data_IF_014955818837
#
_entry.id   IF_014955818837
#
_cell.length_a   1.000
_cell.length_b   1.000
_cell.length_c   1.000
_cell.angle_alpha   90.00
_cell.angle_beta   90.00
_cell.angle_gamma   90.00
#
_symmetry.space_group_name_H-M   'P 1'
#
loop_
_entity.id
_entity.type
_entity.pdbx_description
1 polymer ?
#
# COMPACT_ATOMS: atom_id res chain seq x y z
N UNK A 1 53.27 20.06 -4.45
CA UNK A 1 53.37 18.73 -5.22
C UNK A 1 52.58 17.66 -4.44
N UNK A 2 51.17 17.61 -4.66
CA UNK A 2 50.26 16.56 -3.86
C UNK A 2 50.29 15.46 -4.18
N UNK A 3 50.86 14.18 -3.68
CA UNK A 3 50.53 12.77 -4.50
C UNK A 3 49.57 12.42 -4.44
N UNK A 4 49.67 11.46 -5.70
CA UNK A 4 48.24 10.94 -6.66
C UNK A 4 47.63 9.79 -5.61
N UNK A 5 48.32 9.57 -4.49
CA UNK A 5 47.22 8.70 -3.55
C UNK A 5 46.64 9.10 -2.75
N UNK A 6 46.65 10.56 -2.65
CA UNK A 6 45.22 11.08 -1.96
C UNK A 6 44.08 11.23 -2.48
N UNK A 7 44.13 11.51 -3.81
CA UNK A 7 42.58 11.49 -4.63
C UNK A 7 41.67 10.80 -4.90
N UNK A 8 42.38 9.26 -4.74
CA UNK A 8 41.57 8.34 -5.60
C UNK A 8 41.08 7.85 -3.84
N UNK A 9 41.95 7.50 -2.09
CA UNK A 9 40.72 8.04 -1.35
C UNK A 9 39.42 9.07 -0.52
N UNK A 10 39.79 9.91 -1.30
CA UNK A 10 38.33 11.29 -1.49
C UNK A 10 37.45 10.72 -2.64
N UNK A 11 37.93 10.20 -3.75
CA UNK A 11 36.58 9.78 -4.81
C UNK A 11 35.80 8.13 -4.54
N UNK A 12 36.47 7.35 -3.78
CA UNK A 12 35.45 6.04 -2.98
C UNK A 12 34.49 6.63 -1.93
N UNK A 13 35.00 7.63 -1.60
CA UNK A 13 34.17 8.33 -0.07
C UNK A 13 33.18 8.60 -0.66
N UNK A 14 33.12 9.65 -1.39
CA UNK A 14 32.02 10.54 -2.51
C UNK A 14 31.14 9.61 -3.15
N UNK A 15 31.77 8.50 -3.71
CA UNK A 15 30.70 7.45 -4.54
C UNK A 15 30.18 6.61 -3.25
N UNK A 16 30.45 6.24 -2.57
CA UNK A 16 30.22 5.36 -1.35
C UNK A 16 28.81 6.44 -0.52
N UNK A 17 29.12 7.72 -0.66
CA UNK A 17 28.18 8.74 -0.43
C UNK A 17 26.97 8.97 -1.31
N UNK A 18 27.41 8.98 -2.27
CA UNK A 18 26.02 9.25 -3.59
C UNK A 18 25.33 7.85 -3.66
N UNK A 19 26.21 6.61 -3.10
CA UNK A 19 25.32 5.55 -3.63
C UNK A 19 23.99 5.18 -2.50
N UNK A 20 24.85 5.46 -1.10
CA UNK A 20 23.72 5.35 0.18
C UNK A 20 22.86 6.52 0.28
N UNK A 21 23.53 7.99 -0.33
CA UNK A 21 21.78 9.19 -0.65
C UNK A 21 21.14 8.82 -1.82
N UNK A 22 21.58 8.13 -2.80
CA UNK A 22 20.78 7.36 -3.68
C UNK A 22 19.43 6.50 -3.43
N UNK A 23 20.27 5.61 -2.70
CA UNK A 23 19.54 4.44 -2.35
C UNK A 23 18.43 5.48 -1.42
N UNK A 24 18.84 6.00 -0.51
CA UNK A 24 17.74 6.34 0.52
C UNK A 24 17.03 7.31 -0.09
N UNK A 25 17.32 8.17 -1.10
CA UNK A 25 16.10 8.92 -2.04
C UNK A 25 15.15 7.98 -2.90
N UNK A 26 15.55 6.59 -3.04
CA UNK A 26 15.56 5.68 -3.73
C UNK A 26 14.41 4.78 -2.94
N UNK A 27 15.04 4.49 -1.74
CA UNK A 27 14.11 3.81 -0.50
C UNK A 27 12.94 4.71 -0.34
N UNK A 28 13.28 5.76 -0.22
CA UNK A 28 12.13 6.89 0.38
C UNK A 28 10.66 7.11 -0.83
N UNK A 29 11.11 7.35 -2.12
CA UNK A 29 10.34 6.70 -3.06
C UNK A 29 9.20 5.98 -3.17
N UNK A 30 10.08 4.56 -2.62
CA UNK A 30 9.55 3.38 -2.86
C UNK A 30 8.70 3.27 -1.73
N UNK A 31 9.25 3.53 -0.38
CA UNK A 31 8.35 3.51 0.86
C UNK A 31 7.85 4.81 1.01
N UNK A 32 7.49 5.77 -0.24
CA UNK A 32 6.12 6.56 0.44
C UNK A 32 5.24 6.00 1.14
N UNK A 33 4.49 5.37 1.95
CA UNK A 33 3.60 5.31 2.68
C UNK A 33 2.53 5.28 1.29
N UNK A 34 1.77 3.77 1.53
CA UNK A 34 0.44 4.28 0.81
C UNK A 34 -0.15 5.35 1.19
N UNK A 35 -0.51 6.16 0.93
CA UNK A 35 -1.17 7.30 1.07
C UNK A 35 -2.16 7.34 2.62
N UNK A 36 -1.53 7.67 4.07
CA UNK A 36 -1.92 7.53 4.69
C UNK A 36 -3.38 8.06 4.63
N UNK A 37 -4.64 7.40 4.27
CA UNK A 37 -5.86 7.52 4.14
C UNK A 37 -5.91 8.74 5.16
N UNK A 38 -6.32 9.84 4.98
CA UNK A 38 -6.30 11.20 5.63
C UNK A 38 -8.02 11.35 5.89
N UNK A 39 -8.53 10.04 6.69
CA UNK A 39 -9.91 9.62 7.30
C UNK A 39 -10.95 10.49 5.74
N UNK A 40 -10.26 9.95 4.80
CA UNK A 40 -11.05 10.23 3.61
C UNK A 40 -12.40 10.32 3.19
N UNK A 41 -13.64 11.00 3.42
CA UNK A 41 -15.07 11.51 3.50
C UNK A 41 -15.53 11.08 2.05
N UNK A 42 -14.49 10.56 1.04
CA UNK A 42 -14.61 9.97 -0.08
C UNK A 42 -15.66 8.73 -0.71
N UNK A 43 -16.52 8.17 -0.58
CA UNK A 43 -17.09 7.88 -1.19
C UNK A 43 -17.02 6.95 -2.52
N UNK A 44 -16.33 5.68 -2.61
CA UNK A 44 -15.48 5.41 -3.75
C UNK A 44 -16.85 5.35 -4.61
N UNK A 45 -17.08 4.82 -6.15
CA UNK A 45 -18.01 4.86 -7.15
C UNK A 45 -17.16 3.72 -7.63
N UNK A 46 -18.47 2.83 -7.69
CA UNK A 46 -18.17 1.25 -8.39
C UNK A 46 -17.34 1.11 -10.02
N UNK A 47 -16.48 0.17 -9.88
CA UNK A 47 -15.25 0.35 -11.07
C UNK A 47 -16.15 0.21 -12.41
N UNK A 48 -15.30 0.76 -13.30
CA UNK A 48 -16.11 0.23 -14.73
C UNK A 48 -16.32 -1.19 -14.87
N UNK A 49 -15.58 -1.89 -14.83
CA UNK A 49 -15.95 -3.26 -14.74
C UNK A 49 -17.64 -3.79 -14.62
N UNK A 50 -17.42 -3.60 -12.90
CA UNK A 50 -18.93 -3.98 -12.31
C UNK A 50 -19.84 -3.11 -12.66
N UNK A 51 -19.60 -2.19 -13.34
CA UNK A 51 -20.60 -1.43 -13.42
C UNK A 51 -21.40 -2.07 -14.82
N UNK A 52 -20.28 -2.18 -16.10
CA UNK A 52 -20.65 -2.73 -17.12
C UNK A 52 -21.47 -4.24 -16.81
N UNK A 53 -20.94 -4.89 -16.03
CA UNK A 53 -21.60 -6.31 -15.50
C UNK A 53 -23.11 -6.10 -14.76
N UNK A 54 -23.29 -5.43 -14.11
CA UNK A 54 -24.25 -4.59 -13.34
C UNK A 54 -25.14 -3.95 -14.83
N UNK A 55 -25.05 -3.41 -15.34
CA UNK A 55 -26.07 -3.15 -16.58
C UNK A 55 -26.01 -4.15 -17.53
N UNK A 56 -25.09 -5.00 -17.65
CA UNK A 56 -25.43 -6.25 -18.25
C UNK A 56 -26.75 -7.15 -17.82
N UNK A 57 -26.36 -7.11 -16.35
CA UNK A 57 -27.26 -8.41 -15.73
C UNK A 57 -29.05 -7.72 -16.00
N UNK A 58 -28.75 -6.36 -15.55
CA UNK A 58 -29.75 -5.34 -15.65
C UNK A 58 -30.76 -5.59 -16.60
N UNK A 59 -29.90 -5.25 -18.08
CA UNK A 59 -30.42 -5.65 -19.10
C UNK A 59 -31.48 -6.44 -19.82
N UNK A 60 -30.44 -7.96 -19.04
CA UNK A 60 -30.93 -9.52 -19.32
C UNK A 60 -32.20 -9.25 -18.21
N UNK A 61 -32.66 -9.16 -17.20
CA UNK A 61 -33.42 -8.67 -16.28
C UNK A 61 -34.63 -8.10 -16.83
N UNK A 62 -34.50 -7.11 -17.76
CA UNK A 62 -35.57 -6.76 -18.21
C UNK A 62 -35.97 -6.73 -19.51
N UNK A 63 -35.30 -7.55 -19.90
CA UNK A 63 -35.67 -8.28 -21.27
C UNK A 63 -36.45 -9.36 -20.88
N UNK A 64 -36.39 -10.10 -19.45
CA UNK A 64 -37.16 -11.23 -19.34
C UNK A 64 -38.29 -10.38 -18.97
N UNK A 65 -38.55 -9.56 -18.18
CA UNK A 65 -39.63 -9.06 -16.63
C UNK A 65 -40.39 -8.04 -17.46
N UNK A 66 -39.82 -7.59 -18.34
CA UNK A 66 -40.64 -6.02 -18.96
C UNK A 66 -40.50 -5.01 -18.40
N UNK A 67 -39.41 -4.81 -17.26
CA UNK A 67 -39.20 -3.61 -16.46
C UNK A 67 -37.91 -3.51 -16.34
N UNK A 68 -37.93 -1.87 -16.48
CA UNK A 68 -36.29 -1.56 -15.96
C UNK A 68 -35.77 -1.35 -14.70
N UNK A 69 -34.34 -1.72 -14.99
CA UNK A 69 -34.05 -2.21 -13.16
C UNK A 69 -32.66 -0.49 -13.12
N UNK A 70 -32.85 -0.23 -12.10
CA UNK A 70 -31.16 0.67 -12.00
C UNK A 70 -30.87 1.16 -10.42
N UNK A 71 -29.79 1.27 -10.28
CA UNK A 71 -29.02 1.93 -9.22
C UNK A 71 -28.78 3.30 -9.05
N UNK A 72 -28.12 4.07 -7.80
CA UNK A 72 -28.53 5.40 -7.84
C UNK A 72 -27.23 5.49 -6.67
N UNK A 73 -25.65 5.55 -6.69
CA UNK A 73 -25.17 6.14 -5.24
C UNK A 73 -25.22 7.31 -5.52
N UNK A 74 -25.31 8.10 -3.89
CA UNK A 74 -24.79 9.56 -4.08
C UNK A 74 -24.09 9.13 -2.59
N UNK A 75 -23.53 10.91 -2.27
CA UNK A 75 -22.62 11.31 -1.09
C UNK A 75 -22.65 12.68 -0.65
N UNK A 76 -22.45 13.43 0.44
CA UNK A 76 -22.37 14.57 0.60
C UNK A 76 -21.16 15.24 -0.20
N UNK A 77 -20.03 14.50 -0.53
CA UNK A 77 -18.85 14.79 -0.85
C UNK A 77 -17.96 14.71 -2.29
N UNK A 78 -18.59 13.06 -2.40
CA UNK A 78 -18.82 12.59 -3.93
C UNK A 78 -19.41 12.88 -4.74
N UNK A 79 -18.80 12.38 -5.89
CA UNK A 79 -19.63 12.06 -7.80
C UNK A 79 -20.64 11.35 -7.07
N UNK A 80 -22.20 11.85 -7.74
CA UNK A 80 -23.40 10.88 -7.85
C UNK A 80 -22.97 9.87 -9.13
N UNK A 81 -22.62 8.55 -8.98
CA UNK A 81 -22.38 7.38 -9.73
C UNK A 81 -24.12 6.57 -9.46
N UNK A 82 -24.51 6.46 -11.00
CA UNK A 82 -25.95 5.82 -11.04
C UNK A 82 -26.03 5.13 -12.95
N UNK A 83 -26.48 4.22 -12.55
CA UNK A 83 -26.97 3.23 -13.89
C UNK A 83 -28.19 2.22 -13.79
N UNK A 84 -28.79 2.12 -15.33
CA UNK A 84 -29.46 0.95 -15.02
C UNK A 84 -29.54 0.21 -15.97
N UNK A 85 -30.42 -0.76 -16.59
CA UNK A 85 -30.85 -1.24 -18.06
C UNK A 85 -30.67 -0.70 -19.24
N UNK A 86 -30.53 0.32 -19.13
CA UNK A 86 -30.45 1.35 -20.19
C UNK A 86 -29.17 1.73 -20.40
N UNK A 87 -28.31 1.56 -19.68
CA UNK A 87 -26.84 1.51 -19.76
C UNK A 87 -26.07 2.08 -18.42
N UNK A 88 -24.42 2.55 -18.56
CA UNK A 88 -23.77 3.01 -17.81
C UNK A 88 -24.39 4.51 -17.60
N UNK A 89 -24.41 5.30 -16.38
CA UNK A 89 -24.59 6.43 -16.45
C UNK A 89 -26.01 6.93 -16.67
N UNK A 90 -26.82 6.18 -17.55
CA UNK A 90 -27.65 6.20 -17.39
C UNK A 90 -28.91 6.18 -16.45
N UNK A 91 -29.75 6.92 -16.09
CA UNK A 91 -30.69 6.82 -14.73
C UNK A 91 -31.81 6.05 -15.80
N UNK A 92 -32.47 5.37 -14.88
CA UNK A 92 -34.10 4.34 -15.42
C UNK A 92 -35.14 5.41 -15.78
N UNK A 93 -35.08 6.31 -15.12
CA UNK A 93 -36.10 7.06 -15.43
C UNK A 93 -35.95 8.22 -16.71
N UNK A 94 -34.68 7.95 -16.75
CA UNK A 94 -34.33 8.73 -18.13
C UNK A 94 -35.30 9.02 -19.69
N UNK A 95 -35.77 7.19 -19.56
CA UNK A 95 -36.16 7.28 -20.87
C UNK A 95 -37.88 6.45 -20.49
N UNK A 96 -38.74 7.61 -19.86
CA UNK A 96 -40.03 6.81 -19.93
C UNK A 96 -40.70 5.58 -20.64
N UNK A 97 -40.81 6.38 -22.10
CA UNK A 97 -41.37 5.89 -23.25
C UNK A 97 -40.63 4.53 -23.40
N UNK A 98 -39.22 3.87 -23.01
CA UNK A 98 -38.91 2.35 -23.07
C UNK A 98 -39.48 1.91 -21.41
N UNK A 99 -38.72 3.21 -20.48
CA UNK A 99 -39.37 2.57 -19.19
C UNK A 99 -40.45 2.88 -18.27
N UNK A 100 -41.66 2.29 -19.04
CA UNK A 100 -42.81 2.86 -18.47
C UNK A 100 -43.27 2.34 -17.15
N UNK A 101 -42.24 0.70 -16.57
CA UNK A 101 -42.22 0.65 -15.30
C UNK A 101 -40.88 0.23 -15.00
N UNK A 102 -40.43 1.22 -13.97
CA UNK A 102 -38.98 0.69 -13.74
C UNK A 102 -38.67 0.49 -11.89
N UNK A 103 -38.09 -0.06 -11.58
CA UNK A 103 -37.58 0.27 -10.27
C UNK A 103 -36.01 0.78 -9.71
N UNK A 104 -35.77 1.02 -8.81
CA UNK A 104 -34.72 2.41 -8.66
C UNK A 104 -33.88 1.64 -7.35
N UNK A 105 -32.60 1.19 -6.88
CA UNK A 105 -32.22 1.16 -5.55
C UNK A 105 -30.92 2.89 -5.10
N UNK A 106 -31.83 3.56 -4.43
CA UNK A 106 -31.20 4.81 -4.06
C UNK A 106 -30.47 4.50 -2.92
N UNK A 107 -28.76 4.71 -2.80
CA UNK A 107 -28.01 4.77 -1.72
C UNK A 107 -27.32 6.16 -1.24
N UNK A 108 -27.87 6.86 -0.11
CA UNK A 108 -26.81 7.82 0.16
C UNK A 108 -26.15 7.26 1.00
N UNK A 109 -24.33 7.58 0.94
CA UNK A 109 -23.93 7.81 2.31
C UNK A 109 -22.73 8.53 2.36
N UNK A 110 -22.94 8.81 3.96
CA UNK A 110 -22.28 9.73 4.61
C UNK A 110 -20.95 9.46 5.25
N UNK A 111 -19.77 9.29 4.55
CA UNK A 111 -18.94 9.17 5.98
C UNK A 111 -18.02 10.74 6.51
N UNK A 112 -18.22 10.25 8.23
CA UNK A 112 -17.52 10.92 8.62
C UNK A 112 -16.26 11.61 9.09
N UNK A 113 -15.53 12.53 9.40
CA UNK A 113 -14.01 12.72 9.38
C UNK A 113 -13.88 11.68 10.35
N UNK A 114 -12.73 11.29 10.71
CA UNK A 114 -12.08 10.23 11.45
C UNK A 114 -11.74 11.01 12.69
N UNK A 115 -11.40 12.48 12.72
CA UNK A 115 -11.48 13.59 13.74
C UNK A 115 -12.81 13.72 14.66
N UNK A 116 -13.87 13.13 14.12
CA UNK A 116 -15.75 13.35 14.36
C UNK A 116 -16.09 12.27 15.21
N UNK A 117 -16.61 12.65 16.25
CA UNK A 117 -17.33 11.83 17.20
C UNK A 117 -18.78 11.43 16.26
N UNK A 118 -19.06 12.08 15.64
CA UNK A 118 -20.19 11.64 14.72
C UNK A 118 -19.91 10.11 14.04
N UNK A 119 -21.70 9.62 14.00
CA UNK A 119 -21.24 8.43 13.21
C UNK A 119 -21.56 8.47 11.53
N UNK A 120 -20.67 7.35 10.82
CA UNK A 120 -21.17 6.90 9.74
C UNK A 120 -22.69 6.72 9.65
N UNK A 121 -22.73 6.73 8.21
CA UNK A 121 -24.93 6.75 8.14
C UNK A 121 -24.30 6.12 6.53
N UNK A 122 -25.58 5.28 6.39
CA UNK A 122 -26.12 4.70 4.94
C UNK A 122 -27.75 4.58 5.20
N UNK A 123 -28.57 5.97 4.00
CA UNK A 123 -29.91 5.86 3.62
C UNK A 123 -29.96 4.78 2.27
N UNK A 124 -30.78 4.10 2.43
CA UNK A 124 -31.08 3.58 1.69
C UNK A 124 -32.50 2.89 1.35
N UNK A 125 -32.98 3.25 -0.25
CA UNK A 125 -34.23 3.45 -0.10
C UNK A 125 -34.70 2.64 -2.02
N UNK A 126 -35.67 2.73 -1.89
CA UNK A 126 -36.13 1.79 -3.37
C UNK A 126 -37.42 2.47 -4.02
N UNK A 127 -36.91 3.12 -4.80
CA UNK A 127 -37.82 3.99 -5.59
C UNK A 127 -39.13 2.70 -7.05
N UNK A 128 -39.88 3.23 -7.30
CA UNK A 128 -40.63 2.26 -8.62
C UNK A 128 -41.49 3.46 -8.91
N UNK A 129 -41.77 3.17 -10.64
CA UNK A 129 -43.27 3.03 -11.09
C UNK A 129 -43.32 2.42 -12.07
N UNK A 130 -44.74 2.14 -11.86
CA UNK A 130 -45.56 1.04 -12.92
C UNK A 130 -45.60 -0.27 -11.73
N UNK A 131 -45.15 -0.51 -11.02
CA UNK A 131 -45.28 -1.47 -10.48
C UNK A 131 -44.63 -1.62 -8.54
N UNK A 132 -45.03 -2.30 -8.06
CA UNK A 132 -44.97 -2.32 -6.51
C UNK A 132 -43.63 -2.70 -5.99
N UNK A 133 -42.65 -1.39 -5.21
CA UNK A 133 -41.43 -1.29 -4.99
C UNK A 133 -41.32 -2.18 -4.09
N UNK A 134 -39.97 -3.76 -4.12
CA UNK A 134 -39.86 -4.30 -2.77
C UNK A 134 -39.83 -3.16 -1.66
N UNK A 135 -39.41 -4.05 -0.41
CA UNK A 135 -39.30 -3.40 1.29
C UNK A 135 -37.74 -3.58 0.89
N UNK A 136 -37.08 -2.65 1.66
CA UNK A 136 -35.78 -2.19 1.76
C UNK A 136 -35.25 -3.39 2.44
N UNK A 137 -35.90 -3.73 3.41
CA UNK A 137 -35.58 -5.53 4.47
C UNK A 137 -35.50 -6.14 4.24
N UNK A 138 -36.20 -6.65 2.41
CA UNK A 138 -35.50 -7.73 1.65
C UNK A 138 -34.28 -7.80 1.01
N UNK A 139 -33.82 -6.50 1.14
CA UNK A 139 -32.14 -6.65 0.89
C UNK A 139 -31.49 -7.51 1.87
N UNK A 140 -31.79 -7.64 3.03
CA UNK A 140 -31.03 -7.94 3.91
C UNK A 140 -30.82 -9.62 3.89
N UNK A 141 -31.97 -10.10 3.23
CA UNK A 141 -32.21 -11.16 2.69
C UNK A 141 -30.93 -12.10 2.54
N UNK A 142 -30.14 -11.13 1.40
CA UNK A 142 -28.76 -11.01 0.56
C UNK A 142 -27.63 -10.13 1.42
N UNK A 143 -27.60 -10.41 2.26
CA UNK A 143 -26.53 -10.10 3.42
C UNK A 143 -26.25 -8.28 3.21
N UNK A 144 -27.21 -7.47 2.06
CA UNK A 144 -26.91 -6.12 1.88
C UNK A 144 -27.76 -5.13 3.16
N UNK A 145 -27.02 -5.05 4.51
CA UNK A 145 -27.28 -4.66 5.44
C UNK A 145 -26.86 -3.08 5.34
N UNK A 146 -27.45 -2.11 6.38
CA UNK A 146 -26.82 -0.49 6.28
C UNK A 146 -25.21 -0.45 6.58
N UNK A 147 -24.95 -1.58 7.37
CA UNK A 147 -23.56 -1.67 7.56
C UNK A 147 -22.62 -2.00 6.42
N UNK A 148 -23.28 -2.88 5.60
CA UNK A 148 -22.01 -3.35 3.89
C UNK A 148 -22.76 -2.35 3.18
N UNK A 149 -23.38 -1.15 3.37
CA UNK A 149 -23.70 -0.27 2.32
C UNK A 149 -22.91 1.05 3.15
N UNK A 150 -22.34 0.76 4.06
CA UNK A 150 -20.93 1.43 4.69
C UNK A 150 -19.62 1.26 4.46
N UNK A 151 -19.62 -0.32 4.55
CA UNK A 151 -18.53 -0.81 4.34
C UNK A 151 -18.05 -0.80 3.38
N UNK A 152 -18.82 -0.93 2.17
CA UNK A 152 -18.56 -1.21 0.72
C UNK A 152 -19.61 -1.03 -0.09
N UNK A 153 -19.75 0.54 -0.25
CA UNK A 153 -21.22 1.58 -0.95
C UNK A 153 -20.87 0.90 -2.38
N UNK A 154 -19.84 0.63 -3.28
CA UNK A 154 -19.37 0.52 -4.46
C UNK A 154 -19.77 -1.08 -4.86
N UNK A 155 -19.35 -2.34 -4.20
CA UNK A 155 -20.28 -3.28 -4.74
C UNK A 155 -21.52 -3.46 -3.92
N UNK A 156 -21.52 -3.13 -2.57
CA UNK A 156 -22.78 -3.41 -2.11
C UNK A 156 -24.30 -2.63 -3.30
N UNK A 157 -24.46 -1.36 -3.68
CA UNK A 157 -25.27 -0.92 -4.57
C UNK A 157 -25.55 -1.67 -5.93
N UNK A 158 -24.20 -2.43 -6.51
CA UNK A 158 -24.40 -3.10 -7.93
C UNK A 158 -24.98 -4.20 -7.30
N UNK A 159 -24.87 -5.03 -6.51
CA UNK A 159 -25.42 -6.26 -5.73
C UNK A 159 -26.69 -5.95 -5.68
N UNK A 160 -26.91 -4.59 -4.59
CA UNK A 160 -28.70 -4.47 -4.46
C UNK A 160 -29.24 -4.53 -5.64
N UNK A 161 -28.86 -3.60 -7.01
CA UNK A 161 -29.09 -3.62 -8.37
C UNK A 161 -29.77 -4.77 -8.89
N UNK A 162 -29.05 -6.05 -8.98
CA UNK A 162 -28.67 -7.46 -9.38
C UNK A 162 -29.90 -8.31 -8.42
N UNK A 163 -30.04 -7.53 -7.58
CA UNK A 163 -30.85 -8.58 -6.28
C UNK A 163 -32.57 -7.86 -6.74
N UNK A 164 -33.13 -7.08 -7.07
CA UNK A 164 -34.71 -6.13 -7.81
C UNK A 164 -35.18 -7.09 -8.78
N UNK A 165 -34.70 -8.02 -9.79
CA UNK A 165 -35.62 -8.75 -10.88
C UNK A 165 -35.49 -10.06 -9.64
N UNK A 166 -35.00 -10.40 -8.89
CA UNK A 166 -35.12 -11.15 -7.72
C UNK A 166 -36.27 -11.11 -6.86
N UNK A 167 -36.52 -10.25 -6.40
CA UNK A 167 -37.04 -9.20 -5.58
C UNK A 167 -38.44 -9.21 -6.09
N UNK A 168 -38.71 -8.50 -7.15
CA UNK A 168 -40.19 -8.04 -7.84
C UNK A 168 -41.04 -9.76 -8.16
N UNK A 169 -39.64 -10.80 -8.57
CA UNK A 169 -40.07 -12.11 -9.10
C UNK A 169 -40.86 -12.88 -7.63
N UNK A 170 -40.05 -13.19 -6.43
CA UNK A 170 -40.10 -13.61 -5.12
C UNK A 170 -41.70 -13.00 -4.93
N UNK A 171 -42.28 -11.87 -5.18
CA UNK A 171 -43.26 -11.26 -4.64
C UNK A 171 -44.18 -11.00 -5.74
N UNK A 172 -44.08 -12.03 -6.52
CA UNK A 172 -45.34 -12.25 -7.49
C UNK A 172 -45.74 -10.97 -8.96
N UNK A 173 -44.88 -9.92 -8.96
CA UNK A 173 -44.82 -8.91 -9.54
C UNK A 173 -44.55 -9.08 -10.73
N UNK A 174 -43.71 -9.51 -11.03
CA UNK A 174 -43.11 -10.25 -12.52
C UNK A 174 -42.88 -11.67 -12.54
N UNK A 175 -42.72 -12.35 -13.72
CA UNK A 175 -42.28 -13.87 -13.71
C UNK A 175 -41.16 -13.74 -13.64
N UNK A 176 -40.31 -14.92 -12.62
CA UNK A 176 -39.00 -15.19 -12.39
C UNK A 176 -37.95 -14.98 -14.02
N UNK A 177 -37.20 -14.45 -13.94
CA UNK A 177 -35.94 -14.98 -15.28
C UNK A 177 -35.79 -16.19 -14.98
N UNK A 178 -35.90 -16.49 -16.48
CA UNK A 178 -35.21 -18.13 -17.16
C UNK A 178 -34.09 -18.07 -16.69
N UNK A 179 -33.97 -19.31 -15.54
CA UNK A 179 -32.68 -19.88 -15.04
C UNK A 179 -31.86 -20.82 -16.70
N UNK A 180 -30.71 -20.35 -16.84
CA UNK A 180 -29.65 -20.83 -17.68
C UNK A 180 -30.25 -22.29 -18.19
N UNK A 181 -30.83 -22.84 -19.04
CA UNK A 181 -31.59 -24.11 -19.40
C UNK A 181 -30.24 -25.49 -19.35
N UNK A 182 -30.89 -26.54 -18.16
CA UNK A 182 -29.61 -27.57 -17.68
C UNK A 182 -28.59 -28.06 -19.26
N UNK A 183 -27.69 -28.14 -19.30
CA UNK A 183 -26.22 -28.36 -20.72
C UNK A 183 -25.93 -27.12 -21.36
N UNK A 184 -26.42 -26.28 -20.84
CA UNK A 184 -26.16 -25.35 -21.31
C UNK A 184 -24.20 -25.13 -20.41
N UNK A 185 -23.15 -25.69 -21.12
CA UNK A 185 -21.76 -25.52 -20.72
C UNK A 185 -21.60 -24.34 -19.98
N UNK A 186 -21.37 -24.54 -18.64
CA UNK A 186 -21.13 -23.44 -17.89
C UNK A 186 -19.62 -23.06 -18.52
N UNK A 187 -19.44 -22.15 -18.77
CA UNK A 187 -17.85 -21.45 -19.17
C UNK A 187 -17.65 -21.44 -18.22
N UNK A 188 -16.58 -22.28 -18.02
CA UNK A 188 -15.40 -22.34 -16.58
C UNK A 188 -15.11 -20.93 -16.47
N UNK A 189 -15.16 -20.27 -15.17
CA UNK A 189 -15.11 -19.00 -14.57
C UNK A 189 -13.51 -19.11 -15.27
N UNK A 190 -13.59 -17.52 -15.68
CA UNK A 190 -12.22 -17.39 -16.51
C UNK A 190 -11.24 -17.70 -15.11
N UNK A 191 -10.26 -18.25 -15.18
CA UNK A 191 -9.38 -18.89 -13.84
C UNK A 191 -8.63 -17.55 -12.88
N UNK A 192 -9.67 -17.71 -11.83
CA UNK A 192 -9.67 -16.51 -10.63
C UNK A 192 -8.12 -15.65 -11.15
N UNK A 193 -7.90 -14.77 -11.45
CA UNK A 193 -6.77 -14.04 -12.11
C UNK A 193 -6.23 -14.04 -10.37
N UNK A 194 -4.99 -14.95 -10.55
CA UNK A 194 -4.13 -14.52 -9.26
C UNK A 194 -3.70 -13.05 -8.73
N UNK A 195 -4.92 -12.92 -7.77
CA UNK A 195 -4.98 -11.45 -6.90
C UNK A 195 -3.55 -11.93 -6.15
N UNK A 196 -2.91 -12.67 -6.11
CA UNK A 196 -1.60 -12.89 -5.40
C UNK A 196 -0.07 -11.85 -5.50
N UNK A 197 -0.60 -11.03 -6.73
CA UNK A 197 0.47 -10.23 -6.56
C UNK A 197 0.03 -8.89 -5.94
N UNK A 198 -1.24 -8.52 -5.95
CA UNK A 198 -1.95 -7.60 -5.46
C UNK A 198 -2.04 -7.51 -3.43
N UNK A 199 -2.56 -8.78 -3.26
CA UNK A 199 -2.46 -9.11 -1.76
C UNK A 199 -1.02 -9.30 -1.68
N UNK A 200 -0.07 -10.00 -2.41
CA UNK A 200 1.52 -10.28 -1.64
C UNK A 200 2.44 -9.33 -1.53
N UNK A 201 2.36 -7.74 -3.14
CA UNK A 201 3.57 -7.17 -3.35
C UNK A 201 3.72 -6.57 -1.64
N UNK A 202 3.22 -6.28 -0.75
CA UNK A 202 4.01 -5.95 0.39
C UNK A 202 4.69 -6.66 1.17
N UNK A 203 4.53 -8.10 1.27
CA UNK A 203 5.65 -9.35 1.82
C UNK A 203 6.92 -8.95 0.85
N UNK A 204 6.63 -9.05 -0.87
CA UNK A 204 7.44 -8.71 -1.85
C UNK A 204 8.66 -7.97 -1.78
N UNK A 205 7.76 -6.52 -1.47
CA UNK A 205 8.61 -5.29 -1.27
C UNK A 205 9.54 -5.32 0.14
N UNK A 206 8.66 -5.74 1.11
CA UNK A 206 9.47 -6.15 2.01
C UNK A 206 10.50 -7.17 2.77
N UNK A 207 10.38 -8.17 1.51
CA UNK A 207 11.30 -8.93 1.84
C UNK A 207 12.57 -8.99 0.63
N UNK A 208 12.75 -7.89 0.02
CA UNK A 208 13.27 -7.50 -1.13
C UNK A 208 14.36 -6.26 -0.13
N UNK A 209 13.65 -5.34 0.23
CA UNK A 209 14.66 -4.64 1.52
C UNK A 209 15.22 -5.27 2.05
N UNK A 210 14.82 -6.30 3.24
CA UNK A 210 15.70 -6.70 3.67
C UNK A 210 16.98 -7.74 3.39
N UNK A 211 16.78 -8.15 1.92
CA UNK A 211 17.53 -8.78 1.46
C UNK A 211 18.81 -8.00 1.63
N UNK A 212 18.67 -6.55 0.61
CA UNK A 212 19.46 -5.83 0.37
C UNK A 212 20.09 -5.33 1.46
N UNK A 213 19.56 -5.19 2.78
CA UNK A 213 19.81 -4.64 3.83
C UNK A 213 20.91 -5.85 4.43
N UNK A 214 20.64 -7.17 4.08
CA UNK A 214 21.78 -8.14 4.88
C UNK A 214 23.03 -7.82 3.99
N UNK A 215 22.25 -7.91 2.63
CA UNK A 215 23.41 -8.01 1.46
C UNK A 215 24.97 -6.76 1.80
N UNK A 216 24.18 -5.50 2.22
CA UNK A 216 25.10 -4.58 2.36
C UNK A 216 25.90 -4.57 3.46
N UNK A 217 25.03 -5.24 4.60
CA UNK A 217 26.12 -5.09 6.10
C UNK A 217 27.20 -6.52 5.77
N UNK A 218 27.06 -7.14 5.20
CA UNK A 218 27.83 -8.24 4.42
C UNK A 218 29.34 -7.92 3.74
N UNK A 219 28.40 -7.09 2.84
CA UNK A 219 29.86 -6.60 2.03
C UNK A 219 30.62 -5.39 2.96
N UNK A 220 29.81 -4.68 4.11
CA UNK A 220 30.72 -3.72 4.58
C UNK A 220 31.50 -4.86 5.25
N UNK A 221 31.27 -5.43 6.09
CA UNK A 221 31.94 -6.32 7.17
C UNK A 221 32.79 -7.19 6.37
N UNK A 222 32.88 -7.32 5.21
CA UNK A 222 33.88 -8.50 4.74
C UNK A 222 35.28 -7.25 3.53
N UNK A 223 34.72 -6.22 3.36
CA UNK A 223 35.76 -4.68 3.30
C UNK A 223 36.55 -4.73 4.48
N UNK A 224 35.83 -4.07 5.21
CA UNK A 224 36.59 -4.05 6.48
C UNK A 224 37.26 -4.97 6.74
N UNK A 225 37.14 -6.00 6.99
CA UNK A 225 37.97 -7.42 7.45
C UNK A 225 38.79 -7.33 6.84
N UNK A 226 38.93 -6.98 5.01
CA UNK A 226 40.12 -7.40 4.54
C UNK A 226 40.73 -6.21 4.18
N UNK A 227 40.44 -4.85 4.66
CA UNK A 227 41.35 -3.71 5.01
C UNK A 227 42.46 -4.02 6.10
N UNK A 228 41.53 -4.74 7.35
CA UNK A 228 42.37 -4.75 8.63
C UNK A 228 43.73 -5.99 8.13
N UNK A 229 43.50 -7.08 7.58
CA UNK A 229 44.48 -8.19 7.03
C UNK A 229 45.41 -7.55 6.34
N UNK A 230 45.05 -6.35 5.33
CA UNK A 230 46.13 -5.87 4.84
C UNK A 230 47.34 -4.65 5.46
N UNK A 231 46.44 -3.84 6.75
CA UNK A 231 47.69 -3.43 7.89
C UNK A 231 48.51 -4.12 8.51
N UNK A 232 47.90 -5.43 8.89
CA UNK A 232 48.57 -5.97 9.80
C UNK A 232 50.00 -6.99 8.66
N UNK A 233 49.68 -6.81 7.20
CA UNK A 233 51.07 -7.47 7.02
C UNK A 233 52.25 -6.30 7.07
N UNK A 234 51.53 -4.87 6.75
CA UNK A 234 52.57 -3.64 6.52
C UNK A 234 53.63 -3.79 7.65
N UNK A 235 52.73 -4.11 8.76
CA UNK A 235 53.75 -3.89 10.09
C UNK A 235 54.86 -5.20 10.18
N UNK A 236 54.29 -6.32 9.60
CA UNK A 236 55.44 -7.28 9.65
C UNK A 236 56.36 -7.20 8.79
N UNK A 237 56.65 -6.77 7.93
CA UNK A 237 57.66 -6.34 6.93
C UNK A 237 58.85 -4.72 7.35
N UNK A 238 58.09 -4.49 8.40
CA UNK A 238 59.22 -3.24 9.21
C UNK A 238 60.52 -3.74 9.25
N UNK A 239 61.50 -2.93 8.58
CA UNK A 239 62.82 -3.06 8.40
C UNK A 239 63.36 -3.28 10.17
N UNK A 240 64.09 -4.58 10.38
CA UNK A 240 64.71 -4.55 11.93
C UNK A 240 65.24 -3.71 12.09
N UNK A 241 65.18 -2.91 13.59
CA UNK A 241 65.75 -1.57 14.15
C UNK A 241 67.52 -2.38 13.81
N UNK A 242 67.93 -0.94 13.53
CA UNK A 242 68.87 -0.78 13.43
C UNK A 242 69.68 -0.93 15.17
N UNK A 243 70.95 -1.55 15.22
CA UNK A 243 71.74 -1.69 16.71
C UNK A 243 72.64 -0.53 17.17
N UNK A 244 71.70 -0.55 18.57
CA UNK A 244 71.94 0.75 19.37
C UNK A 244 73.58 0.81 19.74
N UNK A 245 74.23 2.24 19.13
CA UNK A 245 75.84 2.62 19.38
C UNK A 245 76.11 2.39 20.71
N UNK A 246 77.36 1.67 21.48
CA UNK A 246 77.51 1.70 23.00
C UNK A 246 77.62 2.65 23.30
N UNK A 247 77.51 3.00 24.70
CA UNK A 247 77.28 4.05 25.80
C UNK A 247 78.51 4.37 25.71
N UNK A 248 78.94 5.80 25.60
CA UNK A 248 79.88 6.67 25.41
C UNK A 248 80.68 6.94 27.38
N UNK A 249 81.74 6.58 27.41
CA UNK A 249 82.39 5.99 29.01
C UNK A 249 81.77 7.32 29.73
N UNK A 250 81.70 7.15 31.03
CA UNK A 250 81.33 8.65 32.09
C UNK A 250 82.77 8.91 32.31
N UNK A 251 82.67 10.42 32.70
CA UNK A 251 84.43 10.80 33.11
C UNK A 251 84.11 10.45 34.46
N UNK A 252 85.54 10.81 34.80
CA UNK A 252 86.26 10.12 36.12
C UNK A 252 85.19 10.93 37.09
N UNK A 253 84.81 10.50 38.45
CA UNK A 253 84.51 11.50 39.61
C UNK A 253 85.71 12.54 40.17
N UNK A 254 85.39 14.16 40.35
CA UNK A 254 86.04 15.00 41.30
C UNK A 254 86.13 14.64 42.39
N UNK A 255 87.57 14.43 42.77
CA UNK A 255 87.85 14.28 44.31
C UNK A 255 87.29 15.48 45.10
N UNK A 256 86.71 14.85 46.33
CA UNK A 256 86.64 16.16 47.08
C UNK A 256 87.64 16.83 48.21
N UNK A 257 87.40 17.74 48.39
CA UNK A 257 88.68 18.97 49.23
C UNK A 257 88.55 18.09 50.98
N UNK A 258 89.91 18.40 50.86
CA UNK A 258 89.97 17.60 52.68
C UNK A 258 89.73 18.78 53.69
N UNK A 259 89.34 18.15 54.57
CA UNK A 259 88.29 19.12 56.14
C UNK A 259 89.81 19.64 56.55
N UNK A 260 89.58 21.22 56.94
CA UNK A 260 90.78 21.90 57.76
C UNK A 260 91.04 21.56 58.91
N UNK A 261 92.00 21.50 59.48
CA UNK A 261 92.63 21.05 60.68
C UNK A 261 92.02 21.99 62.23
N UNK A 262 91.74 21.23 62.98
CA UNK A 262 90.86 21.59 64.41
C UNK A 262 91.88 22.03 65.25
N UNK A 263 91.89 23.73 65.73
CA UNK A 263 92.63 24.13 66.37
C UNK A 263 92.43 23.36 67.80
N UNK A 264 93.60 23.22 68.36
CA UNK A 264 93.50 23.18 70.21
C UNK A 264 93.55 24.10 71.00
N UNK A 265 92.53 23.96 72.22
CA UNK A 265 92.57 24.68 72.99
C UNK A 265 93.22 24.26 73.81
N UNK A 266 93.72 25.37 74.96
CA UNK A 266 94.34 25.17 76.63
C UNK A 266 93.54 23.94 77.64
#
# INVERSE_FOLDING_TARGET
MSTPAKRTARWLKWLVFLGIAGAGVAAWLVFAPPSLDDGGTVVPAPDAEMRAATVAGLAKATAAQGVCYGWHLSSSTSQTTQGSSLGADVPVDSDPSRCAKWVEVRVYVDWTSSSSEASDNADVSILSSGVAAPPVSQLNQFGLTEGVFIDQPDRAICQAALALPLLLAERGAVPPVPAPAPGATAQPLAAAGSDFWRDRWAYVVGGTVLVVLAILIIGVGWFERRHERTRVRRTRTGKPPRPVPPPRAAPPPLSDPAPPPAAASK
#
